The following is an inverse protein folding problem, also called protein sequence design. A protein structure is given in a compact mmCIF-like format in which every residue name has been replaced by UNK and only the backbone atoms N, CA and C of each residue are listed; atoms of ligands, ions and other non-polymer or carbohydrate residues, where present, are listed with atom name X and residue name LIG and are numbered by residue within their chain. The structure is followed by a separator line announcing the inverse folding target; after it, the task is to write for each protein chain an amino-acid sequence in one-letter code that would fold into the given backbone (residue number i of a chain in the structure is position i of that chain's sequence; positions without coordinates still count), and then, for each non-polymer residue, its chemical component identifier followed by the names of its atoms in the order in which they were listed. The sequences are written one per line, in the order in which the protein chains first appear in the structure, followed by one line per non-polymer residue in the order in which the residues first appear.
data_IF_763441075442
#
_entry.id   IF_763441075442
#
_cell.length_a   1.000
_cell.length_b   1.000
_cell.length_c   1.000
_cell.angle_alpha   90.00
_cell.angle_beta   90.00
_cell.angle_gamma   90.00
#
_symmetry.space_group_name_H-M   'P 1'
#
loop_
_entity.id
_entity.type
_entity.pdbx_description
1 polymer ?
#
# COMPACT_ATOMS: atom_id res chain seq x y z
N UNK A 1 -9.28 7.29 -21.21
CA UNK A 1 -8.02 7.19 -19.71
C UNK A 1 -8.76 7.50 -18.79
N UNK A 2 -9.30 6.67 -17.22
CA UNK A 2 -9.52 7.42 -16.41
C UNK A 2 -9.00 7.02 -15.19
N UNK A 3 -7.68 6.50 -15.39
CA UNK A 3 -6.42 5.71 -14.42
C UNK A 3 -6.13 6.17 -13.04
N UNK A 4 -6.06 7.41 -13.30
CA UNK A 4 -4.92 8.57 -12.48
C UNK A 4 -5.64 9.30 -11.14
N UNK A 5 -6.64 9.34 -11.31
CA UNK A 5 -7.43 10.26 -10.13
C UNK A 5 -8.13 8.92 -9.35
N UNK A 6 -8.81 7.75 -9.67
CA UNK A 6 -8.92 6.92 -8.56
C UNK A 6 -7.70 6.36 -7.45
N UNK A 7 -6.83 6.36 -8.36
CA UNK A 7 -5.62 6.02 -7.54
C UNK A 7 -5.47 6.86 -6.34
N UNK A 8 -5.10 7.97 -6.71
CA UNK A 8 -5.17 9.31 -5.53
C UNK A 8 -6.22 9.43 -4.73
N UNK A 9 -7.28 9.03 -4.84
CA UNK A 9 -8.30 9.32 -3.74
C UNK A 9 -8.52 8.03 -2.79
N UNK A 10 -7.47 7.03 -3.68
CA UNK A 10 -7.63 6.11 -2.35
C UNK A 10 -6.55 6.12 -1.81
N UNK A 11 -5.30 6.53 -2.39
CA UNK A 11 -4.27 6.54 -1.50
C UNK A 11 -4.15 7.59 -0.33
N UNK A 12 -4.68 8.95 -0.84
CA UNK A 12 -4.98 10.21 0.27
C UNK A 12 -6.20 10.65 -0.32
N UNK A 13 -7.61 10.20 0.94
CA UNK A 13 -9.14 10.62 0.36
C UNK A 13 -9.33 11.73 0.78
N UNK A 14 -8.06 13.04 1.34
CA UNK A 14 -8.15 14.35 1.82
C UNK A 14 -7.52 15.56 0.75
N UNK A 15 -7.47 14.97 -0.42
CA UNK A 15 -6.84 15.93 -1.78
C UNK A 15 -8.07 16.15 -2.37
N UNK A 16 -8.60 17.43 -2.39
CA UNK A 16 -8.89 18.33 -3.65
C UNK A 16 -8.54 18.90 -3.93
N UNK A 17 -8.82 19.06 -5.55
CA UNK A 17 -8.03 21.15 -6.00
C UNK A 17 -9.01 22.08 -5.59
N UNK A 18 -8.83 23.48 -4.92
CA UNK A 18 -9.44 24.23 -4.83
C UNK A 18 -9.03 24.79 -6.47
N UNK A 19 -10.57 25.66 -6.50
CA UNK A 19 -10.67 26.77 -7.14
C UNK A 19 -10.24 27.94 -6.48
N UNK A 20 -9.66 29.07 -7.44
CA UNK A 20 -9.04 30.17 -6.94
C UNK A 20 -10.47 31.03 -5.66
N UNK A 21 -11.52 30.33 -6.43
CA UNK A 21 -13.09 31.06 -5.44
C UNK A 21 -13.59 30.04 -4.65
N UNK A 22 -13.14 29.45 -4.07
CA UNK A 22 -12.75 28.98 -3.13
C UNK A 22 -14.72 27.71 -2.94
N UNK A 23 -14.91 27.25 -3.82
CA UNK A 23 -16.40 26.79 -3.87
C UNK A 23 -15.94 25.57 -3.98
N UNK A 24 -16.46 24.47 -3.32
CA UNK A 24 -16.83 22.93 -2.81
C UNK A 24 -17.31 22.13 -4.12
N UNK A 25 -16.81 21.09 -4.35
CA UNK A 25 -17.87 20.65 -5.49
C UNK A 25 -18.11 18.74 -4.34
N UNK A 26 -19.23 18.92 -4.32
CA UNK A 26 -19.73 17.14 -3.61
C UNK A 26 -18.22 16.82 -3.06
N UNK A 27 -17.91 17.07 -1.77
CA UNK A 27 -17.20 16.31 -0.46
C UNK A 27 -17.62 16.77 0.90
N UNK A 28 -17.68 16.28 2.12
CA UNK A 28 -17.70 17.08 3.11
C UNK A 28 -16.27 17.06 3.69
N UNK A 29 -15.65 18.22 4.09
CA UNK A 29 -15.07 19.31 4.52
C UNK A 29 -15.73 20.25 5.29
N UNK A 30 -16.16 20.31 6.74
CA UNK A 30 -17.39 21.19 7.53
C UNK A 30 -16.54 22.79 7.50
N UNK A 31 -17.04 23.85 6.79
CA UNK A 31 -16.70 25.04 6.72
C UNK A 31 -16.49 26.04 8.17
N UNK A 32 -16.23 25.04 9.36
CA UNK A 32 -15.29 25.37 10.31
C UNK A 32 -13.96 24.50 10.38
N UNK A 33 -12.96 23.52 9.58
CA UNK A 33 -12.11 23.16 9.84
C UNK A 33 -11.34 24.39 9.34
N UNK A 34 -10.31 24.83 10.01
CA UNK A 34 -9.00 25.23 9.95
C UNK A 34 -8.28 24.51 9.35
N UNK A 35 -7.11 25.40 8.30
CA UNK A 35 -6.02 24.54 7.35
C UNK A 35 -4.98 23.89 8.69
N UNK A 36 -4.82 24.46 9.68
CA UNK A 36 -4.39 23.66 11.01
C UNK A 36 -4.95 22.31 11.27
N UNK A 37 -5.64 22.47 11.33
CA UNK A 37 -7.07 21.22 11.15
C UNK A 37 -6.79 20.30 10.36
N UNK A 38 -6.44 20.53 8.96
CA UNK A 38 -6.23 19.52 8.31
C UNK A 38 -5.02 19.35 8.10
N UNK A 39 -3.94 19.48 9.03
CA UNK A 39 -2.97 19.64 8.54
C UNK A 39 -2.23 18.64 9.89
N UNK A 40 -2.89 18.90 11.12
CA UNK A 40 -2.61 17.82 12.09
C UNK A 40 -3.13 16.85 11.54
N UNK A 41 -4.67 16.62 11.35
CA UNK A 41 -4.92 15.21 10.69
C UNK A 41 -4.55 14.37 9.69
N UNK A 42 -3.68 15.50 8.48
CA UNK A 42 -2.81 14.33 7.83
C UNK A 42 -1.72 13.85 8.63
N UNK A 43 -1.13 14.86 9.60
CA UNK A 43 0.18 14.24 10.45
C UNK A 43 -0.34 12.86 10.98
N UNK A 44 -1.39 13.11 11.47
CA UNK A 44 -2.14 12.15 12.48
C UNK A 44 -1.78 10.83 11.77
N UNK A 45 -2.50 11.12 10.12
CA UNK A 45 -2.50 9.85 9.10
C UNK A 45 -1.24 9.37 8.84
N UNK A 46 -0.57 10.02 8.38
CA UNK A 46 1.48 9.86 8.37
C UNK A 46 1.71 8.73 8.98
N UNK A 47 1.37 9.31 10.53
CA UNK A 47 2.07 8.28 11.60
C UNK A 47 1.41 7.16 11.88
N UNK A 48 -0.22 6.97 11.49
CA UNK A 48 -0.37 5.77 11.42
C UNK A 48 -0.29 5.01 10.63
N UNK A 49 0.31 5.10 9.50
CA UNK A 49 1.22 4.50 8.36
C UNK A 49 2.49 4.15 8.45
N UNK A 50 3.57 4.68 9.64
CA UNK A 50 4.75 4.36 9.62
C UNK A 50 4.91 3.20 9.75
N UNK A 51 4.39 2.15 11.00
CA UNK A 51 4.84 0.75 10.73
C UNK A 51 4.42 0.11 9.52
N UNK A 52 3.72 0.30 8.66
CA UNK A 52 3.24 0.17 7.69
C UNK A 52 4.66 0.26 7.02
N UNK A 53 4.80 1.46 6.04
CA UNK A 53 5.94 1.51 5.60
C UNK A 53 7.19 0.93 5.90
N UNK A 54 7.69 0.97 7.27
CA UNK A 54 8.61 -0.14 8.04
C UNK A 54 8.83 -1.58 7.38
N UNK A 55 7.64 -1.85 7.49
CA UNK A 55 7.44 -3.28 7.27
C UNK A 55 7.76 -3.61 5.61
N UNK A 56 7.14 -2.31 4.64
CA UNK A 56 7.90 -2.76 3.25
C UNK A 56 9.12 -2.24 2.86
N UNK A 57 9.42 -1.49 3.95
CA UNK A 57 11.12 -0.82 3.10
C UNK A 57 12.15 -2.58 3.62
N UNK A 58 11.47 -2.98 4.93
CA UNK A 58 13.11 -4.01 5.34
C UNK A 58 12.22 -5.27 4.23
N UNK A 59 11.21 -5.11 3.45
CA UNK A 59 10.88 -5.84 2.00
C UNK A 59 11.68 -5.98 1.17
N UNK A 60 11.82 -4.27 0.31
CA UNK A 60 11.96 -3.84 0.15
C UNK A 60 13.62 -3.91 0.01
N UNK A 61 14.36 -3.99 1.51
CA UNK A 61 15.71 -3.80 1.51
C UNK A 61 16.24 -5.20 1.35
N UNK A 62 15.44 -6.20 1.61
CA UNK A 62 15.99 -7.37 2.10
C UNK A 62 15.65 -8.75 1.17
N UNK A 63 14.66 -8.34 0.04
CA UNK A 63 14.05 -9.33 -0.22
C UNK A 63 14.43 -9.21 -2.42
N UNK A 64 14.56 -9.78 -3.06
CA UNK A 64 14.55 -9.95 -4.71
C UNK A 64 12.71 -9.79 -4.85
N UNK A 65 12.74 -8.17 -4.89
CA UNK A 65 11.33 -7.90 -5.42
C UNK A 65 11.09 -7.79 -6.91
N UNK A 66 10.57 -8.76 -7.90
CA UNK A 66 9.83 -8.87 -9.07
C UNK A 66 9.24 -7.87 -8.96
N UNK A 67 7.84 -7.43 -8.50
CA UNK A 67 6.86 -6.46 -9.17
C UNK A 67 6.37 -5.84 -7.82
N UNK A 68 6.40 -4.96 -7.52
CA UNK A 68 6.55 -3.49 -8.27
C UNK A 68 7.91 -3.31 -8.34
N UNK A 69 8.61 -3.10 -9.75
CA UNK A 69 10.23 -3.03 -9.75
C UNK A 69 10.29 -1.48 -8.58
N UNK A 70 10.05 -0.87 -8.90
CA UNK A 70 9.45 0.68 -8.48
C UNK A 70 8.45 0.63 -7.21
N UNK A 71 8.49 0.15 -6.38
CA UNK A 71 7.78 0.55 -5.22
C UNK A 71 7.02 1.95 -4.88
N UNK A 72 6.10 2.27 -4.99
CA UNK A 72 4.97 3.47 -4.63
C UNK A 72 4.89 3.42 -3.32
N UNK A 73 4.90 4.43 -1.95
CA UNK A 73 4.45 4.00 -0.75
C UNK A 73 2.76 3.74 -0.82
N UNK A 74 2.40 3.70 -1.51
CA UNK A 74 0.92 3.07 -1.73
C UNK A 74 0.53 1.64 -2.24
N UNK A 75 2.01 1.14 -2.46
CA UNK A 75 1.77 -0.35 -2.65
C UNK A 75 1.83 -1.25 -1.65
N UNK A 76 0.82 -2.39 -1.56
CA UNK A 76 1.03 -2.67 -0.39
C UNK A 76 0.95 -4.27 -0.86
N UNK A 77 1.46 -4.96 -1.87
CA UNK A 77 2.08 -6.09 -2.22
C UNK A 77 3.20 -6.25 -2.94
N UNK A 78 3.63 -7.79 -2.56
CA UNK A 78 5.15 -7.44 -3.62
C UNK A 78 5.13 -8.98 -3.90
N UNK A 79 5.32 -8.86 -5.43
CA UNK A 79 5.82 -10.35 -5.55
C UNK A 79 7.42 -10.70 -5.15
N UNK A 80 7.87 -11.74 -4.42
CA UNK A 80 9.30 -11.73 -4.11
C UNK A 80 9.45 -13.29 -4.74
N UNK A 81 11.21 -13.29 -5.27
CA UNK A 81 11.62 -14.30 -5.60
C UNK A 81 12.02 -15.61 -4.91
N UNK A 82 11.34 -15.87 -5.07
CA UNK A 82 12.24 -17.25 -3.51
C UNK A 82 13.21 -18.02 -4.30
N UNK A 83 13.37 -18.28 -5.67
CA UNK A 83 14.38 -19.14 -6.29
C UNK A 83 13.69 -19.58 -7.86
N UNK A 84 14.53 -20.36 -8.13
CA UNK A 84 14.26 -20.93 -9.68
C UNK A 84 12.57 -21.10 -10.29
N UNK A 85 12.63 -20.13 -10.89
CA UNK A 85 10.90 -19.75 -11.26
C UNK A 85 9.67 -19.69 -10.52
N UNK A 86 10.22 -19.76 -9.32
CA UNK A 86 8.92 -19.58 -8.07
C UNK A 86 9.16 -18.38 -7.46
N UNK A 87 8.14 -17.52 -7.22
CA UNK A 87 8.03 -16.23 -6.10
C UNK A 87 7.32 -16.64 -5.33
N UNK A 88 7.01 -15.69 -4.71
CA UNK A 88 5.48 -15.63 -3.48
C UNK A 88 5.10 -14.16 -4.02
N UNK A 89 3.70 -13.87 -4.05
CA UNK A 89 2.42 -12.97 -4.09
C UNK A 89 2.32 -12.56 -2.61
N UNK A 90 3.00 -11.61 -1.59
CA UNK A 90 2.15 -11.53 -0.26
C UNK A 90 1.45 -9.81 -0.64
N UNK A 91 0.18 -9.44 0.01
CA UNK A 91 -0.89 -8.70 0.14
C UNK A 91 -0.36 -8.19 2.05
N UNK A 92 -0.07 -6.83 1.88
CA UNK A 92 0.01 -6.64 3.64
C UNK A 92 -0.84 -5.50 3.77
N UNK A 93 -1.57 -5.58 5.13
CA UNK A 93 -3.03 -5.06 5.47
C UNK A 93 -2.03 -3.32 5.66
N UNK A 94 -2.30 -2.20 5.33
CA UNK A 94 -1.73 -1.36 6.00
C UNK A 94 -2.27 -1.12 7.15
N UNK A 95 -3.15 -0.97 7.60
CA UNK A 95 -3.99 -1.31 8.77
C UNK A 95 -2.94 -2.23 10.46
N UNK A 96 -2.58 -3.06 9.71
CA UNK A 96 -2.23 -4.44 10.44
C UNK A 96 -0.99 -4.75 10.19
N UNK A 97 -0.01 -4.10 9.55
CA UNK A 97 1.04 -4.48 8.66
C UNK A 97 2.04 -5.87 9.63
N UNK A 98 2.21 -5.93 10.16
CA UNK A 98 2.54 -7.21 11.44
C UNK A 98 1.48 -8.55 11.34
N UNK A 99 0.23 -7.97 10.96
CA UNK A 99 -0.39 -9.89 10.84
C UNK A 99 0.43 -10.64 9.53
N UNK A 100 -0.07 -11.73 9.69
CA UNK A 100 0.18 -12.68 8.68
C UNK A 100 -0.57 -12.19 6.92
N UNK A 101 0.24 -11.73 6.02
CA UNK A 101 -0.19 -11.61 5.03
C UNK A 101 -0.96 -13.01 4.08
N UNK A 102 -1.78 -12.33 3.23
CA UNK A 102 -2.17 -13.28 2.18
C UNK A 102 -1.15 -13.61 1.38
N UNK A 103 -0.90 -15.35 1.04
CA UNK A 103 0.23 -15.44 0.38
C UNK A 103 0.17 -16.28 -0.74
N UNK A 104 0.31 -16.11 -2.31
CA UNK A 104 -0.15 -16.45 -3.17
C UNK A 104 1.54 -17.44 -3.67
N UNK A 105 1.81 -18.46 -4.02
CA UNK A 105 3.18 -19.00 -4.11
C UNK A 105 2.94 -19.63 -6.20
N UNK A 106 3.56 -18.59 -6.72
CA UNK A 106 3.38 -18.84 -7.95
C UNK A 106 4.65 -19.45 -8.93
N UNK A 107 4.82 -20.92 -9.45
CA UNK A 107 5.68 -21.45 -10.06
C UNK A 107 5.10 -22.95 -10.18
N UNK A 108 6.21 -23.68 -11.12
CA UNK A 108 5.96 -24.72 -11.87
C UNK A 108 5.63 -26.01 -10.48
N UNK A 109 4.73 -26.88 -10.55
CA UNK A 109 3.71 -27.61 -9.60
C UNK A 109 4.65 -28.21 -8.42
N UNK A 110 6.06 -28.72 -9.02
CA UNK A 110 6.79 -29.69 -8.51
C UNK A 110 8.19 -28.53 -7.85
N UNK A 111 8.03 -27.01 -7.64
CA UNK A 111 8.69 -26.68 -7.23
C UNK A 111 7.76 -25.71 -5.71
N UNK A 112 6.62 -25.72 -6.03
CA UNK A 112 5.29 -25.30 -5.16
C UNK A 112 4.72 -26.56 -4.18
N UNK A 113 4.67 -27.47 -4.59
CA UNK A 113 4.54 -28.71 -3.60
C UNK A 113 5.69 -28.38 -1.87
N UNK A 114 6.99 -28.23 -2.44
CA UNK A 114 8.05 -28.42 -1.47
C UNK A 114 7.57 -27.47 -0.27
N UNK A 115 7.16 -26.14 -0.74
CA UNK A 115 6.65 -24.88 -0.25
C UNK A 115 5.11 -24.90 0.45
N UNK A 116 4.54 -26.18 0.50
CA UNK A 116 2.94 -25.58 0.57
C UNK A 116 3.21 -26.87 2.20
N UNK A 117 4.34 -27.67 1.64
CA UNK A 117 4.28 -28.50 2.66
C UNK A 117 4.88 -28.57 3.88
N UNK A 118 5.21 -27.42 4.15
CA UNK A 118 6.09 -26.76 5.81
C UNK A 118 5.24 -25.71 5.99
N UNK A 119 4.28 -25.58 5.85
CA UNK A 119 2.41 -25.10 6.20
C UNK A 119 1.47 -26.21 7.17
N UNK A 120 1.52 -27.44 7.28
CA UNK A 120 0.68 -28.13 7.68
C UNK A 120 1.96 -28.60 9.04
#
# INVERSE_FOLDING_TARGET
MAVTEASLLRQCPLLLPQNRSKTVYEGFISAQSSLISIYSQFLAAIESLKAFWDVMDEIDEKTWVLEPEKPPRSATARRIALGNNVSINIEVDPRHPTMLPECFFLGADHGIQKIVCYKI
#
